data_IF_782121123613
#
_entry.id   IF_782121123613
#
_cell.length_a   1.000
_cell.length_b   1.000
_cell.length_c   1.000
_cell.angle_alpha   90.00
_cell.angle_beta   90.00
_cell.angle_gamma   90.00
#
_symmetry.space_group_name_H-M   'P 1'
#
loop_
_entity.id
_entity.type
_entity.pdbx_description
1 polymer ?
#
# COMPACT_ATOMS: atom_id res chain seq x y z
N UNK A 1 -75.67 23.48 15.67
CA UNK A 1 -74.78 24.32 15.65
C UNK A 1 -73.63 24.01 16.16
N UNK A 2 -72.31 23.53 14.97
CA UNK A 2 -71.14 23.46 15.50
C UNK A 2 -70.08 22.45 16.53
N UNK A 3 -70.02 21.30 15.90
CA UNK A 3 -68.97 20.29 16.70
C UNK A 3 -67.20 21.28 16.23
N UNK A 4 -66.87 21.00 16.96
CA UNK A 4 -65.05 21.52 16.55
C UNK A 4 -64.68 20.29 16.53
N UNK A 5 -63.97 20.02 15.24
CA UNK A 5 -62.68 19.17 15.39
C UNK A 5 -62.01 19.58 15.57
N UNK A 6 -60.93 18.64 16.38
CA UNK A 6 -59.72 18.47 16.82
C UNK A 6 -58.81 17.83 16.17
N UNK A 7 -58.03 18.14 15.22
CA UNK A 7 -57.38 17.47 14.35
C UNK A 7 -55.92 16.63 15.03
N UNK A 8 -54.95 16.01 15.49
CA UNK A 8 -54.26 16.17 16.33
C UNK A 8 -53.18 15.45 14.97
N UNK A 9 -52.41 16.58 14.11
CA UNK A 9 -51.59 16.15 13.04
C UNK A 9 -50.14 15.58 13.89
N UNK A 10 -49.56 14.47 14.34
CA UNK A 10 -48.26 14.10 14.26
C UNK A 10 -47.47 14.48 13.49
N UNK A 11 -46.59 15.29 13.27
CA UNK A 11 -45.47 15.55 12.64
C UNK A 11 -44.00 14.21 12.85
N UNK A 12 -44.34 13.19 11.97
CA UNK A 12 -42.81 12.59 12.24
C UNK A 12 -41.96 13.56 11.51
N UNK A 13 -40.97 14.04 11.75
CA UNK A 13 -39.78 14.41 11.38
C UNK A 13 -39.02 13.59 10.94
N UNK A 14 -39.00 12.75 10.11
CA UNK A 14 -37.38 11.93 9.43
C UNK A 14 -36.55 12.65 9.67
N UNK A 15 -35.58 12.78 10.34
CA UNK A 15 -34.42 13.70 10.25
C UNK A 15 -33.32 12.69 9.48
N UNK A 16 -33.68 12.98 7.92
CA UNK A 16 -32.60 11.74 7.03
C UNK A 16 -31.17 12.07 7.47
N UNK A 17 -30.05 12.13 8.64
CA UNK A 17 -28.80 12.41 8.32
C UNK A 17 -28.16 11.63 7.47
N UNK A 18 -27.74 12.40 6.22
CA UNK A 18 -26.46 12.31 5.03
C UNK A 18 -25.57 12.10 5.76
N UNK A 19 -25.00 10.97 6.29
CA UNK A 19 -23.89 10.78 6.54
C UNK A 19 -22.81 11.05 5.33
N UNK A 20 -22.29 12.25 4.93
CA UNK A 20 -21.15 12.78 3.79
C UNK A 20 -19.62 12.11 4.74
N UNK A 21 -19.64 10.95 5.06
CA UNK A 21 -18.28 10.11 4.52
C UNK A 21 -17.19 10.98 2.99
N UNK A 22 -16.85 12.16 3.91
CA UNK A 22 -16.11 12.46 2.21
C UNK A 22 -15.20 11.53 2.05
N UNK A 23 -15.13 11.42 0.89
CA UNK A 23 -14.39 9.63 -0.09
C UNK A 23 -12.86 10.03 0.10
N UNK A 24 -12.12 9.31 1.66
CA UNK A 24 -10.69 9.95 1.45
C UNK A 24 -10.27 9.50 0.30
N UNK A 25 -9.29 11.07 -0.06
CA UNK A 25 -8.78 11.05 -1.33
C UNK A 25 -7.85 9.58 -1.46
N UNK A 26 -7.27 9.04 -2.10
CA UNK A 26 -6.11 8.49 -2.17
C UNK A 26 -4.79 8.49 -2.27
N UNK A 27 -4.86 9.66 -2.55
CA UNK A 27 -3.34 10.88 -2.85
C UNK A 27 -3.25 11.75 -2.00
N UNK A 28 -3.88 12.21 -1.10
CA UNK A 28 -3.53 13.06 0.44
C UNK A 28 -2.70 12.28 1.34
N UNK A 29 -1.90 12.65 1.25
CA UNK A 29 -0.63 12.95 2.53
C UNK A 29 0.59 11.62 2.10
N UNK A 30 0.65 11.33 1.03
CA UNK A 30 2.69 10.76 0.53
C UNK A 30 3.29 11.33 0.58
N UNK A 31 3.92 10.78 1.76
CA UNK A 31 5.54 11.32 1.68
C UNK A 31 5.89 11.12 0.35
N UNK A 32 6.44 12.04 -0.54
CA UNK A 32 6.39 12.32 -1.82
C UNK A 32 7.85 11.18 -2.53
N UNK A 33 7.10 10.11 -2.87
CA UNK A 33 8.20 9.26 -4.35
C UNK A 33 8.94 10.32 -4.42
N UNK A 34 9.65 10.76 -4.07
CA UNK A 34 10.81 11.80 -4.63
C UNK A 34 12.34 11.02 -4.35
N UNK A 35 12.04 9.90 -3.74
CA UNK A 35 13.50 9.38 -3.57
C UNK A 35 13.64 8.41 -4.90
N UNK A 36 12.31 7.70 -5.33
CA UNK A 36 12.56 6.63 -6.36
C UNK A 36 12.99 7.01 -7.85
N UNK A 37 12.43 8.12 -8.12
CA UNK A 37 12.39 8.98 -9.84
C UNK A 37 13.74 9.71 -9.44
N UNK A 38 13.97 10.26 -9.03
CA UNK A 38 15.53 10.70 -8.26
C UNK A 38 16.31 10.26 -8.32
N UNK A 39 16.32 8.91 -7.84
CA UNK A 39 17.53 7.63 -7.50
C UNK A 39 17.41 6.92 -8.99
N UNK A 40 16.49 6.83 -9.64
CA UNK A 40 16.32 6.07 -10.85
C UNK A 40 16.99 7.07 -11.76
N UNK A 41 16.84 8.21 -11.88
CA UNK A 41 17.54 9.16 -12.62
C UNK A 41 18.95 9.32 -12.45
N UNK A 42 19.45 9.64 -11.12
CA UNK A 42 20.73 9.23 -10.75
C UNK A 42 21.49 8.11 -10.95
N UNK A 43 20.97 6.84 -10.91
CA UNK A 43 21.69 5.89 -11.30
C UNK A 43 21.73 4.93 -12.61
N UNK A 44 20.67 5.58 -13.00
CA UNK A 44 20.22 4.85 -14.72
C UNK A 44 20.56 3.68 -14.59
N UNK A 45 19.81 2.89 -13.20
CA UNK A 45 19.20 1.50 -13.11
C UNK A 45 17.87 1.52 -14.16
N UNK A 46 18.16 0.27 -14.67
CA UNK A 46 16.72 -0.09 -15.40
C UNK A 46 15.59 -0.46 -14.60
N UNK A 47 14.25 0.02 -14.54
CA UNK A 47 12.91 0.37 -14.15
C UNK A 47 12.59 -1.56 -13.34
N UNK A 48 13.10 -2.28 -14.39
CA UNK A 48 12.89 -3.69 -13.87
C UNK A 48 13.53 -4.55 -13.46
N UNK A 49 14.58 -3.87 -13.40
CA UNK A 49 15.43 -4.18 -12.35
C UNK A 49 15.02 -3.89 -10.80
N UNK A 50 14.47 -3.03 -10.30
CA UNK A 50 13.71 -1.93 -9.21
C UNK A 50 12.65 -2.62 -8.91
N UNK A 51 11.93 -3.12 -9.83
CA UNK A 51 10.53 -3.89 -10.00
C UNK A 51 10.33 -5.14 -9.40
N UNK A 52 11.51 -5.76 -10.20
CA UNK A 52 11.93 -7.40 -10.01
C UNK A 52 13.10 -7.93 -9.45
N UNK A 53 13.30 -7.19 -8.59
CA UNK A 53 14.91 -7.54 -7.29
C UNK A 53 14.70 -9.49 -7.00
N UNK A 54 13.29 -9.41 -6.95
CA UNK A 54 13.34 -11.11 -6.75
C UNK A 54 13.62 -12.44 -7.73
N UNK A 55 13.51 -11.71 -9.36
CA UNK A 55 13.88 -12.45 -10.20
C UNK A 55 15.37 -12.67 -10.54
N UNK A 56 16.31 -12.13 -9.16
CA UNK A 56 17.23 -12.66 -9.17
C UNK A 56 18.03 -11.43 -7.86
N UNK A 57 17.82 -11.77 -6.64
CA UNK A 57 18.51 -11.81 -5.48
C UNK A 57 20.44 -11.65 -5.89
N UNK A 58 20.86 -11.81 -7.04
CA UNK A 58 21.50 -11.77 -8.22
C UNK A 58 22.29 -10.62 -8.60
N UNK A 59 21.20 -9.58 -8.79
CA UNK A 59 21.37 -8.30 -9.43
C UNK A 59 22.80 -7.91 -9.11
N UNK A 60 23.87 -7.58 -8.58
CA UNK A 60 25.22 -6.75 -8.89
C UNK A 60 25.74 -6.02 -9.45
N UNK A 61 24.17 -5.53 -10.17
CA UNK A 61 24.54 -4.19 -10.81
C UNK A 61 24.87 -2.89 -10.18
N UNK A 62 26.10 -2.17 -10.54
CA UNK A 62 26.59 -1.44 -9.87
C UNK A 62 25.35 -0.20 -10.14
N UNK A 63 24.65 -0.25 -10.98
CA UNK A 63 23.25 0.56 -10.53
C UNK A 63 22.62 0.51 -9.95
N UNK A 64 21.89 -0.86 -9.44
CA UNK A 64 21.15 -1.28 -8.73
C UNK A 64 21.70 -0.27 -7.26
N UNK A 65 23.09 -1.48 -6.97
CA UNK A 65 23.69 -0.87 -5.93
C UNK A 65 23.11 0.58 -5.65
N UNK A 66 23.70 1.48 -6.49
CA UNK A 66 23.53 2.55 -6.59
C UNK A 66 22.35 3.61 -6.31
N UNK A 67 20.87 2.91 -6.87
CA UNK A 67 19.93 3.36 -6.53
C UNK A 67 19.42 2.88 -5.17
N UNK A 68 19.63 1.96 -4.72
CA UNK A 68 19.97 1.25 -3.59
C UNK A 68 20.58 2.47 -2.23
N UNK A 69 21.35 2.76 -2.48
CA UNK A 69 22.38 3.82 -1.97
C UNK A 69 21.82 4.93 -1.70
N UNK A 70 21.22 5.75 -3.23
CA UNK A 70 20.23 6.75 -2.85
C UNK A 70 19.46 7.18 -2.34
N UNK A 71 18.79 5.99 -2.39
CA UNK A 71 17.38 5.43 -1.78
C UNK A 71 17.13 5.73 -0.55
N UNK A 72 18.24 4.68 0.09
CA UNK A 72 18.54 4.47 1.60
C UNK A 72 19.08 6.18 2.72
N UNK A 73 19.85 6.87 1.61
CA UNK A 73 20.33 8.04 2.02
C UNK A 73 18.91 9.40 2.04
N UNK A 74 18.51 9.02 1.07
CA UNK A 74 16.98 10.11 0.89
C UNK A 74 16.00 9.59 2.10
N UNK A 75 15.78 8.31 2.57
CA UNK A 75 15.06 7.75 3.55
C UNK A 75 15.50 7.99 5.08
N UNK A 76 17.25 8.64 4.80
CA UNK A 76 17.29 9.27 6.13
C UNK A 76 18.56 7.62 7.22
N UNK A 77 18.32 6.70 6.13
CA UNK A 77 19.16 5.61 6.84
C UNK A 77 20.34 5.18 7.19
N UNK A 78 21.18 5.99 6.11
CA UNK A 78 22.72 5.62 5.60
C UNK A 78 22.95 7.41 5.36
N UNK A 79 24.24 7.71 6.04
CA UNK A 79 24.66 9.07 5.09
C UNK A 79 25.81 8.52 4.05
N UNK A 80 26.66 9.81 3.82
CA UNK A 80 27.03 9.55 2.36
C UNK A 80 28.44 8.75 2.88
N UNK A 81 28.95 8.37 3.99
CA UNK A 81 29.94 7.56 4.46
C UNK A 81 29.52 5.96 4.43
N UNK A 82 28.76 5.69 4.19
CA UNK A 82 28.16 4.38 4.36
C UNK A 82 27.77 4.19 5.89
N UNK A 83 27.18 4.81 7.09
CA UNK A 83 26.74 4.47 8.44
C UNK A 83 25.55 4.73 8.50
N UNK A 84 25.15 3.55 9.14
CA UNK A 84 23.62 3.63 9.44
C UNK A 84 23.19 4.45 10.54
N UNK A 85 21.78 5.17 10.28
CA UNK A 85 21.09 5.94 11.57
C UNK A 85 20.07 4.85 12.05
N UNK A 86 20.66 3.87 13.05
CA UNK A 86 20.03 2.96 13.55
C UNK A 86 18.88 3.68 14.51
N UNK A 87 18.45 4.74 14.70
CA UNK A 87 17.34 5.06 15.42
C UNK A 87 16.61 5.03 14.35
N UNK A 88 16.58 6.31 13.26
CA UNK A 88 15.22 6.20 11.60
C UNK A 88 15.51 4.91 11.47
N UNK A 89 16.58 3.77 11.71
CA UNK A 89 15.69 2.48 10.85
C UNK A 89 15.00 2.01 12.08
N UNK A 90 15.25 2.10 13.52
CA UNK A 90 14.42 1.21 14.30
C UNK A 90 12.70 1.49 14.36
N UNK A 91 13.16 3.19 14.33
CA UNK A 91 11.57 3.77 14.15
C UNK A 91 10.79 3.18 12.43
N UNK A 92 11.26 3.60 11.79
CA UNK A 92 10.65 3.10 10.42
C UNK A 92 10.53 1.73 10.13
N UNK A 93 11.53 0.85 10.67
CA UNK A 93 11.04 -1.04 10.52
C UNK A 93 9.85 -0.84 11.82
N UNK A 94 9.96 -0.80 12.64
CA UNK A 94 8.55 -0.58 13.80
C UNK A 94 7.38 -0.69 13.31
N UNK A 95 7.22 0.91 12.27
CA UNK A 95 6.58 1.26 11.38
C UNK A 95 5.66 0.69 10.69
N UNK A 96 7.15 0.14 10.17
CA UNK A 96 6.66 -0.81 8.90
C UNK A 96 6.20 -1.92 9.44
N UNK A 97 6.47 -3.05 10.27
CA UNK A 97 6.15 -4.26 10.36
C UNK A 97 5.36 -4.10 11.77
N UNK A 98 4.90 -3.09 12.35
CA UNK A 98 3.90 -2.91 13.38
C UNK A 98 4.53 -4.12 14.39
N UNK A 99 5.80 -3.76 14.67
CA UNK A 99 6.59 -4.14 15.73
C UNK A 99 6.57 -3.35 17.08
N UNK A 100 5.87 -4.26 17.92
CA UNK A 100 6.26 -3.33 19.34
C UNK A 100 7.68 -3.37 20.15
N UNK A 101 7.87 -4.83 20.29
CA UNK A 101 9.06 -5.23 20.58
C UNK A 101 10.24 -4.80 20.24
N UNK A 102 11.01 -3.72 21.11
CA UNK A 102 12.09 -3.52 20.88
C UNK A 102 13.45 -4.77 20.56
N UNK A 103 13.52 -5.49 21.30
CA UNK A 103 14.37 -6.93 20.83
C UNK A 103 14.39 -7.31 19.61
N UNK A 104 13.31 -7.50 19.13
CA UNK A 104 13.13 -7.85 17.52
C UNK A 104 13.97 -7.47 16.68
N UNK A 105 13.58 -5.77 16.89
CA UNK A 105 14.18 -4.80 15.91
C UNK A 105 15.87 -4.74 16.12
N UNK A 106 16.08 -4.95 17.34
CA UNK A 106 17.42 -4.54 18.01
C UNK A 106 18.05 -6.02 17.42
N UNK A 107 18.16 -6.97 17.12
CA UNK A 107 18.41 -8.07 16.58
C UNK A 107 18.77 -7.86 15.25
N UNK A 108 17.47 -7.21 14.35
CA UNK A 108 17.90 -6.92 13.32
C UNK A 108 18.38 -5.90 12.84
N UNK A 109 18.68 -4.81 13.42
CA UNK A 109 19.71 -3.94 13.78
C UNK A 109 21.23 -4.41 13.67
N UNK A 110 21.27 -4.99 14.67
CA UNK A 110 22.74 -5.70 14.59
C UNK A 110 22.90 -6.84 13.52
N UNK A 111 21.92 -7.28 12.80
CA UNK A 111 22.18 -8.23 11.55
C UNK A 111 22.55 -7.58 10.30
N UNK A 112 21.56 -6.24 10.44
CA UNK A 112 21.16 -5.77 8.63
C UNK A 112 22.27 -4.53 8.91
N UNK A 113 22.26 -3.80 9.42
CA UNK A 113 22.73 -2.60 10.09
C UNK A 113 23.96 -2.17 10.31
N UNK A 114 25.24 -3.51 9.87
CA UNK A 114 26.70 -3.36 10.09
C UNK A 114 27.00 -2.77 8.76
N UNK A 115 28.03 -1.87 8.73
CA UNK A 115 28.92 -1.03 8.13
C UNK A 115 30.49 -2.44 7.73
N UNK A 116 30.57 -1.98 6.39
CA UNK A 116 31.74 -2.16 6.19
C UNK A 116 33.22 -1.18 5.93
N UNK A 117 32.35 0.12 5.58
CA UNK A 117 32.82 1.11 5.29
C UNK A 117 33.06 1.35 4.07
N UNK A 118 31.93 0.38 3.01
CA UNK A 118 32.12 0.69 1.29
C UNK A 118 30.53 0.95 1.28
N UNK A 119 30.08 1.77 1.12
CA UNK A 119 28.63 2.82 1.29
C UNK A 119 27.53 1.80 -0.04
N UNK A 120 28.29 1.54 -1.22
CA UNK A 120 27.24 0.66 -1.99
C UNK A 120 27.38 -0.51 -1.31
N UNK A 121 28.15 -1.25 -1.60
CA UNK A 121 28.12 -2.54 -0.43
C UNK A 121 27.32 -3.16 0.82
N UNK A 122 27.56 -1.86 1.52
CA UNK A 122 26.63 -1.56 2.48
C UNK A 122 25.13 -1.60 2.20
N UNK A 123 25.21 -0.30 1.43
CA UNK A 123 23.05 -0.34 1.51
C UNK A 123 22.62 -1.28 0.34
N UNK A 124 23.03 -2.25 -0.26
CA UNK A 124 22.82 -3.64 -1.10
C UNK A 124 22.72 -3.91 0.14
N UNK A 125 23.67 -4.60 0.81
CA UNK A 125 24.04 -5.62 2.47
C UNK A 125 22.98 -5.43 2.94
N UNK A 126 22.24 -4.61 3.17
CA UNK A 126 20.96 -3.97 4.00
C UNK A 126 20.02 -4.67 3.49
N UNK A 127 19.56 -4.17 2.22
CA UNK A 127 18.40 -4.41 0.98
C UNK A 127 18.51 -5.96 1.79
N UNK A 128 19.20 -6.64 1.08
CA UNK A 128 19.49 -8.43 1.23
C UNK A 128 19.25 -8.55 2.45
N UNK A 129 19.58 -8.13 3.37
CA UNK A 129 19.45 -8.40 5.06
C UNK A 129 17.81 -8.29 5.54
N UNK A 130 17.33 -7.26 4.75
CA UNK A 130 15.99 -6.75 5.00
C UNK A 130 14.60 -7.88 4.71
N UNK A 131 15.46 -8.26 3.13
CA UNK A 131 14.75 -9.05 2.47
C UNK A 131 14.78 -10.70 3.24
N UNK A 132 15.71 -10.87 3.53
CA UNK A 132 15.66 -12.21 4.55
C UNK A 132 14.42 -12.39 5.58
N UNK A 133 14.42 -11.09 6.57
CA UNK A 133 13.72 -11.29 7.27
C UNK A 133 12.57 -10.72 7.27
N UNK A 134 11.97 -10.05 6.15
CA UNK A 134 10.92 -9.50 5.40
C UNK A 134 10.39 -10.09 3.88
N UNK A 135 10.41 -11.85 3.77
CA UNK A 135 10.65 -11.99 2.54
C UNK A 135 9.27 -11.76 1.54
N UNK A 136 8.02 -11.34 2.25
CA UNK A 136 6.74 -11.38 1.62
C UNK A 136 6.56 -10.05 1.43
N UNK A 137 7.57 -8.92 1.53
CA UNK A 137 7.46 -7.51 1.91
C UNK A 137 7.97 -6.92 0.89
N UNK A 138 8.82 -6.09 0.21
CA UNK A 138 9.11 -5.47 -1.22
C UNK A 138 9.66 -4.30 0.03
N UNK A 139 10.88 -4.30 0.22
CA UNK A 139 11.21 -3.05 1.01
C UNK A 139 11.10 -1.69 0.50
N UNK A 140 11.77 -1.80 -0.94
CA UNK A 140 11.77 -0.64 -1.53
C UNK A 140 9.71 0.36 -1.87
N UNK A 141 8.92 -1.05 -2.00
CA UNK A 141 7.46 -1.14 -2.32
C UNK A 141 6.73 -0.60 -0.54
N UNK A 142 6.87 -0.91 0.57
CA UNK A 142 6.67 -0.69 1.82
C UNK A 142 7.29 0.54 2.30
N UNK A 143 8.16 0.95 1.98
CA UNK A 143 9.20 2.16 2.42
C UNK A 143 8.55 3.68 1.65
N UNK A 144 7.66 2.79 0.66
CA UNK A 144 7.20 4.40 -0.62
C UNK A 144 5.50 3.96 -0.23
N UNK A 145 5.00 3.60 0.64
CA UNK A 145 3.63 3.96 1.19
C UNK A 145 3.86 4.57 2.47
N UNK A 146 3.74 6.09 1.80
CA UNK A 146 3.62 6.86 2.95
C UNK A 146 2.59 6.89 4.49
N UNK A 147 3.41 7.16 5.31
CA UNK A 147 2.42 7.08 6.53
C UNK A 147 0.69 7.43 7.01
N UNK A 148 0.79 8.56 6.00
CA UNK A 148 -0.50 9.16 5.90
C UNK A 148 -1.43 7.56 5.07
N UNK A 149 -1.24 7.15 4.11
CA UNK A 149 -1.78 6.72 3.40
C UNK A 149 -2.16 5.17 4.11
N UNK A 150 -1.23 4.78 4.88
CA UNK A 150 -1.42 3.65 5.87
C UNK A 150 -2.35 3.89 6.53
N UNK A 151 -2.41 5.19 7.66
CA UNK A 151 -3.63 5.61 8.26
C UNK A 151 -4.89 5.57 8.29
N UNK A 152 -4.84 6.18 6.45
CA UNK A 152 -5.76 6.57 6.33
C UNK A 152 -6.80 5.50 6.01
N UNK A 153 -6.02 4.11 5.06
CA UNK A 153 -6.27 2.68 5.24
C UNK A 153 -7.13 2.18 5.89
N UNK A 154 -5.68 2.08 7.25
CA UNK A 154 -6.51 1.28 8.48
C UNK A 154 -7.60 1.90 8.77
N UNK A 155 -8.35 3.43 9.09
CA UNK A 155 -9.50 4.45 9.27
C UNK A 155 -10.91 3.17 8.33
N UNK A 156 -10.14 3.38 6.96
CA UNK A 156 -11.11 3.03 6.03
C UNK A 156 -11.44 1.37 6.39
N UNK A 157 -10.65 0.81 6.58
CA UNK A 157 -10.58 -0.57 7.09
C UNK A 157 -11.49 -1.12 8.54
N UNK A 158 -11.51 -0.21 9.58
CA UNK A 158 -12.06 -0.01 10.86
C UNK A 158 -13.35 -0.01 10.44
N UNK A 159 -13.37 1.16 9.54
CA UNK A 159 -15.73 1.70 9.12
C UNK A 159 -15.56 0.29 8.33
N UNK A 160 -14.94 -0.48 7.43
CA UNK A 160 -15.52 -1.29 6.76
C UNK A 160 -15.83 -2.79 7.50
N UNK A 161 -14.86 -2.85 8.50
CA UNK A 161 -15.20 -4.34 9.60
C UNK A 161 -16.68 -3.90 10.15
N UNK A 162 -16.84 -2.61 10.25
CA UNK A 162 -18.68 -2.90 10.73
C UNK A 162 -19.46 -3.54 10.21
N UNK A 163 -19.49 -2.81 8.66
CA UNK A 163 -19.89 -3.48 7.50
C UNK A 163 -20.15 -5.15 7.04
N UNK A 164 -18.83 -5.10 7.09
CA UNK A 164 -18.34 -6.72 6.85
C UNK A 164 -17.36 -7.12 7.63
N UNK A 165 -17.41 -7.63 9.02
CA UNK A 165 -16.81 -8.14 9.65
C UNK A 165 -15.93 -9.14 9.24
N UNK A 166 -14.24 -8.62 9.62
CA UNK A 166 -13.70 -9.52 8.86
C UNK A 166 -12.61 -9.94 10.26
N UNK A 167 -12.05 -11.11 10.83
CA UNK A 167 -11.17 -11.61 11.26
C UNK A 167 -9.82 -11.07 11.26
N UNK A 168 -9.03 -11.26 11.93
CA UNK A 168 -7.58 -10.75 12.05
C UNK A 168 -6.79 -11.79 11.14
N UNK A 169 -7.27 -13.84 11.81
CA UNK A 169 -6.24 -14.60 10.64
C UNK A 169 -6.73 -14.62 9.17
N UNK A 170 -8.48 -13.57 8.63
CA UNK A 170 -8.24 -14.16 7.20
C UNK A 170 -7.91 -12.75 6.85
N UNK A 171 -7.33 -11.82 7.74
CA UNK A 171 -6.77 -10.79 7.19
C UNK A 171 -5.51 -10.84 6.89
N UNK A 172 -4.70 -11.86 7.43
CA UNK A 172 -3.40 -12.22 6.95
C UNK A 172 -3.47 -13.00 5.58
N UNK A 173 -4.49 -13.84 5.84
CA UNK A 173 -4.56 -14.91 4.74
C UNK A 173 -4.77 -13.85 3.22
N UNK A 174 -5.28 -13.15 3.30
CA UNK A 174 -6.05 -12.21 2.16
C UNK A 174 -4.60 -10.84 1.91
N UNK A 175 -3.59 -10.73 2.87
CA UNK A 175 -2.13 -9.95 2.53
C UNK A 175 -1.11 -10.94 1.50
N UNK A 176 -1.54 -12.14 2.16
CA UNK A 176 -0.69 -13.58 1.47
C UNK A 176 -1.38 -13.88 -0.15
N UNK A 177 -2.61 -12.98 0.04
CA UNK A 177 -3.12 -12.86 -1.73
C UNK A 177 -3.98 -14.06 -1.83
N UNK A 178 -4.62 -15.22 -0.68
CA UNK A 178 -5.39 -16.12 -0.76
C UNK A 178 -6.97 -15.41 -0.53
N UNK A 179 -7.56 -14.87 -1.12
CA UNK A 179 -8.63 -14.38 -1.66
C UNK A 179 -10.11 -15.37 -1.40
N UNK A 180 -9.68 -16.38 -1.16
CA UNK A 180 -10.62 -17.71 -1.52
C UNK A 180 -11.65 -17.82 -0.18
N UNK A 181 -12.05 -16.75 0.25
CA UNK A 181 -13.42 -16.76 1.22
C UNK A 181 -14.58 -15.56 0.50
N UNK A 182 -15.76 -15.83 1.67
CA UNK A 182 -17.03 -15.24 1.27
C UNK A 182 -16.98 -13.86 1.33
N UNK A 183 -16.12 -13.58 2.67
CA UNK A 183 -16.08 -12.06 3.16
C UNK A 183 -14.73 -11.61 2.89
N UNK A 184 -13.72 -11.69 1.87
CA UNK A 184 -13.10 -10.99 0.85
C UNK A 184 -13.55 -10.10 0.10
N UNK A 185 -14.62 -10.65 -0.76
CA UNK A 185 -15.93 -9.85 -1.93
C UNK A 185 -16.17 -8.72 -1.27
N UNK A 186 -17.09 -8.98 -0.27
CA UNK A 186 -17.61 -8.02 0.66
C UNK A 186 -16.83 -6.81 1.19
N UNK A 187 -15.55 -7.66 2.13
CA UNK A 187 -14.94 -6.00 2.37
C UNK A 187 -14.17 -5.46 1.76
N UNK A 188 -13.22 -6.20 0.66
CA UNK A 188 -13.15 -5.67 -1.05
C UNK A 188 -13.97 -4.80 -1.69
N UNK A 189 -15.48 -4.59 -1.13
CA UNK A 189 -16.11 -3.73 -2.05
C UNK A 189 -15.92 -2.46 -0.95
N UNK A 190 -15.72 -2.75 -0.05
CA UNK A 190 -16.46 -1.99 1.20
C UNK A 190 -14.64 -1.06 0.82
N UNK A 191 -13.75 -1.47 0.66
CA UNK A 191 -12.64 -0.71 0.99
C UNK A 191 -12.35 -0.08 -0.52
N UNK A 192 -12.40 -0.70 -1.53
CA UNK A 192 -12.44 0.02 -2.54
C UNK A 192 -13.55 0.81 -2.82
N UNK A 193 -14.55 1.24 -2.55
CA UNK A 193 -15.48 1.97 -2.47
C UNK A 193 -15.07 3.43 -1.69
N UNK A 194 -14.89 3.37 -0.21
CA UNK A 194 -14.59 4.43 0.39
C UNK A 194 -12.82 4.70 0.19
N UNK A 195 -11.99 3.82 -0.73
CA UNK A 195 -11.48 4.92 -1.17
C UNK A 195 -11.33 5.52 -2.43
N UNK A 196 -12.55 5.64 -3.29
CA UNK A 196 -12.71 6.20 -4.46
C UNK A 196 -12.13 5.04 -5.75
N UNK A 197 -11.66 4.05 -5.61
CA UNK A 197 -11.63 3.21 -6.94
C UNK A 197 -12.48 2.46 -8.13
N UNK A 198 -13.70 2.60 -7.06
CA UNK A 198 -15.16 2.12 -7.68
C UNK A 198 -16.46 3.01 -7.17
N UNK A 199 -17.04 2.69 -7.49
CA UNK A 199 -18.56 3.38 -7.27
C UNK A 199 -19.45 2.37 -6.57
N UNK A 200 -20.62 2.78 -5.99
CA UNK A 200 -21.64 2.14 -4.88
C UNK A 200 -22.52 0.93 -6.42
N UNK A 201 -21.92 1.17 -7.45
CA UNK A 201 -22.33 0.52 -8.99
C UNK A 201 -21.53 -0.48 -9.38
N UNK A 202 -20.14 -0.29 -8.76
CA UNK A 202 -18.93 -1.02 -9.62
C UNK A 202 -18.60 -0.33 -10.76
N UNK A 203 -18.92 0.87 -10.90
CA UNK A 203 -18.18 1.28 -12.03
C UNK A 203 -16.68 2.03 -11.37
N UNK A 204 -15.57 1.61 -12.05
CA UNK A 204 -14.22 1.62 -11.85
C UNK A 204 -13.87 3.12 -12.50
N UNK A 205 -13.05 3.63 -11.43
CA UNK A 205 -12.30 5.24 -11.42
C UNK A 205 -11.17 4.78 -11.28
N UNK A 206 -10.86 4.89 -13.04
CA UNK A 206 -9.51 4.50 -14.17
C UNK A 206 -8.31 5.46 -13.63
N UNK A 207 -8.96 6.66 -13.45
CA UNK A 207 -8.11 7.87 -12.97
C UNK A 207 -7.64 7.55 -11.63
N UNK A 208 -8.22 7.43 -10.53
CA UNK A 208 -7.33 7.16 -9.63
C UNK A 208 -6.62 5.50 -9.51
N UNK A 209 -7.34 4.82 -10.23
CA UNK A 209 -5.85 3.43 -10.10
C UNK A 209 -5.05 4.37 -10.86
N UNK A 210 -5.04 4.53 -11.97
CA UNK A 210 -3.99 5.38 -12.98
C UNK A 210 -2.55 6.30 -12.13
N UNK A 211 -3.10 7.06 -11.22
CA UNK A 211 -2.64 8.20 -10.18
C UNK A 211 -1.69 7.28 -9.32
N UNK A 212 -2.96 6.11 -8.66
CA UNK A 212 -2.25 5.21 -7.96
C UNK A 212 -0.91 3.97 -8.54
N UNK A 213 -0.93 3.98 -9.38
CA UNK A 213 -0.07 3.00 -10.46
C UNK A 213 0.66 3.32 -11.05
N UNK A 214 0.90 5.07 -11.51
CA UNK A 214 2.05 5.62 -11.57
C UNK A 214 3.00 5.90 -10.75
N UNK A 215 2.33 5.97 -9.54
CA UNK A 215 3.27 6.35 -8.16
C UNK A 215 4.23 5.11 -7.60
N UNK A 216 3.79 4.10 -8.36
CA UNK A 216 4.70 2.53 -8.07
C UNK A 216 5.74 2.22 -9.20
N UNK A 217 4.88 2.97 -10.60
CA UNK A 217 5.46 1.87 -11.99
C UNK A 217 5.39 3.56 -12.80
N UNK A 218 6.12 4.25 -12.86
CA UNK A 218 6.46 5.96 -13.55
C UNK A 218 6.70 5.92 -14.87
N UNK A 219 6.92 4.23 -15.39
CA UNK A 219 6.54 3.87 -16.79
C UNK A 219 5.71 3.66 -17.25
N UNK A 220 4.83 5.00 -17.96
CA UNK A 220 3.59 5.03 -18.51
C UNK A 220 3.01 3.90 -18.84
N UNK A 221 3.85 2.89 -19.69
CA UNK A 221 3.46 1.88 -21.04
C UNK A 221 3.12 0.57 -19.87
N UNK A 222 3.83 0.35 -18.74
CA UNK A 222 3.61 -0.42 -17.74
C UNK A 222 2.11 -0.34 -16.78
N UNK A 223 1.86 1.35 -16.37
CA UNK A 223 0.31 1.40 -16.36
C UNK A 223 -0.51 1.10 -17.19
N UNK A 224 -0.50 1.90 -18.05
CA UNK A 224 -0.96 1.30 -19.37
C UNK A 224 -1.76 -0.16 -19.33
N UNK A 225 -0.72 -1.34 -19.44
CA UNK A 225 -0.66 -2.36 -19.43
C UNK A 225 -1.72 -3.03 -18.63
N UNK A 226 -1.35 -2.66 -17.31
CA UNK A 226 -2.41 -3.35 -16.17
C UNK A 226 -3.66 -2.56 -15.49
N UNK A 227 -3.35 -1.38 -16.35
CA UNK A 227 -4.84 -0.88 -16.84
C UNK A 227 -5.44 -1.62 -17.52
N UNK A 228 -5.40 -1.94 -18.39
CA UNK A 228 -6.00 -2.42 -19.70
C UNK A 228 -6.53 -3.66 -18.79
N UNK A 229 -5.85 -4.32 -18.24
CA UNK A 229 -6.00 -6.16 -18.35
C UNK A 229 -6.74 -5.67 -16.83
N UNK A 230 -6.83 -5.40 -16.17
CA UNK A 230 -7.23 -5.28 -14.57
C UNK A 230 -8.57 -4.43 -14.44
N UNK A 231 -8.73 -3.26 -14.97
CA UNK A 231 -9.91 -2.35 -15.10
C UNK A 231 -11.10 -2.87 -15.99
N UNK A 232 -11.36 -4.24 -15.38
CA UNK A 232 -12.76 -4.58 -15.61
C UNK A 232 -13.97 -4.59 -14.69
N UNK A 233 -14.85 -4.00 -15.38
CA UNK A 233 -16.45 -4.35 -14.31
C UNK A 233 -17.10 -5.58 -14.59
N UNK A 234 -17.36 -6.02 -13.36
CA UNK A 234 -18.12 -7.62 -13.47
C UNK A 234 -19.78 -7.42 -12.89
N UNK A 235 -20.42 -8.79 -12.71
CA UNK A 235 -21.69 -8.41 -12.74
C UNK A 235 -22.21 -7.81 -11.88
N UNK A 236 -21.82 -7.76 -10.46
CA UNK A 236 -21.58 -6.78 -9.04
C UNK A 236 -20.42 -6.34 -8.75
N UNK A 237 -20.41 -5.23 -7.88
CA UNK A 237 -19.70 -3.87 -7.25
C UNK A 237 -18.65 -5.24 -6.61
N UNK A 238 -18.71 -6.10 -5.96
CA UNK A 238 -18.57 -6.92 -4.70
C UNK A 238 -17.56 -7.94 -5.78
N UNK A 239 -17.77 -8.23 -6.81
CA UNK A 239 -17.14 -9.24 -7.92
C UNK A 239 -15.95 -8.80 -8.61
N UNK A 240 -16.75 -6.96 -8.81
CA UNK A 240 -15.70 -6.12 -9.49
C UNK A 240 -14.38 -5.71 -8.33
N UNK A 241 -14.44 -5.59 -7.43
CA UNK A 241 -13.22 -5.12 -6.76
C UNK A 241 -12.93 -6.27 -6.17
N UNK A 242 -13.09 -7.26 -6.48
CA UNK A 242 -12.62 -8.95 -5.83
C UNK A 242 -12.10 -8.95 -7.06
N UNK A 243 -12.43 -8.94 -8.47
CA UNK A 243 -11.53 -9.61 -9.56
C UNK A 243 -10.39 -8.51 -9.70
N UNK A 244 -10.34 -7.24 -9.54
CA UNK A 244 -9.72 -6.09 -9.46
C UNK A 244 -8.68 -6.50 -8.45
N UNK A 245 -8.86 -6.57 -7.69
CA UNK A 245 -7.62 -6.87 -6.14
C UNK A 245 -7.10 -8.08 -6.32
N UNK A 246 -7.32 -9.14 -7.45
CA UNK A 246 -6.94 -10.65 -7.46
C UNK A 246 -6.05 -10.46 -8.79
N UNK A 247 -6.60 -9.30 -10.32
CA UNK A 247 -6.10 -9.45 -11.20
C UNK A 247 -4.55 -8.90 -10.81
N UNK A 248 -4.83 -7.43 -10.16
CA UNK A 248 -3.37 -6.47 -9.90
C UNK A 248 -2.27 -7.69 -8.75
N UNK A 249 -2.83 -8.60 -8.13
CA UNK A 249 -1.94 -9.15 -7.18
C UNK A 249 -1.17 -10.44 -8.02
N UNK A 250 -2.17 -11.09 -8.84
CA UNK A 250 -1.45 -11.76 -10.41
C UNK A 250 -0.01 -11.35 -11.21
N UNK A 251 -1.00 -10.21 -11.52
CA UNK A 251 -0.04 -9.29 -12.78
C UNK A 251 0.75 -8.43 -12.32
N UNK A 252 0.94 -7.79 -10.72
CA UNK A 252 2.20 -6.49 -10.87
C UNK A 252 3.37 -7.21 -9.97
N UNK A 253 4.48 -6.80 -10.14
CA UNK A 253 5.41 -7.45 -9.77
C UNK A 253 5.59 -7.71 -8.18
N UNK A 254 4.81 -6.32 -7.45
CA UNK A 254 4.53 -6.29 -6.58
C UNK A 254 3.55 -6.96 -5.49
N UNK A 255 2.95 -7.86 -6.32
CA UNK A 255 1.78 -8.56 -5.81
C UNK A 255 0.63 -7.78 -5.22
N UNK A 256 0.33 -6.50 -6.07
CA UNK A 256 -0.28 -5.57 -5.15
C UNK A 256 -1.81 -5.97 -4.99
N UNK A 257 -2.14 -5.56 -3.65
CA UNK A 257 -3.50 -5.53 -3.34
C UNK A 257 -3.61 -4.74 -1.84
N UNK A 258 -4.94 -4.72 -1.90
CA UNK A 258 -5.20 -3.65 -0.90
C UNK A 258 -5.07 -3.82 0.33
N UNK A 259 -4.90 -4.91 0.83
CA UNK A 259 -4.88 -5.69 2.18
C UNK A 259 -3.48 -6.11 2.35
N UNK A 260 -2.69 -5.99 1.98
CA UNK A 260 -0.68 -5.61 2.25
C UNK A 260 -0.66 -4.31 2.66
N UNK A 261 -1.28 -3.38 2.93
CA UNK A 261 -1.05 -1.60 3.24
C UNK A 261 -1.75 -2.05 4.75
N UNK A 262 -2.56 -2.86 4.90
CA UNK A 262 -3.29 -3.01 6.33
C UNK A 262 -2.23 -4.03 7.27
#
# INVERSE_FOLDING_TARGET
MRFSLAVVATAFVVAIYEISANPVNPNEGVVPLFSHSDCQARSGVDEYQILHPDEGIRSEDPKFKEYLLCFLQKSGYINELGEFHQEAIRKQVKDLHDLEDNLVVDEFLRECAATNGQPLEDAFGFYKCYHRHYPQEGFLYRSSIGNKVKEALTQTHSECRKESPLEDALLEQFKGGNFDHPQAKKHLHCLYKNTGYIDEFGEINQENFRKRLAQYYPESSLVDQYLEKCLIKKESPEETAFYLNSCFYENTPHKFNIFSVL
#
